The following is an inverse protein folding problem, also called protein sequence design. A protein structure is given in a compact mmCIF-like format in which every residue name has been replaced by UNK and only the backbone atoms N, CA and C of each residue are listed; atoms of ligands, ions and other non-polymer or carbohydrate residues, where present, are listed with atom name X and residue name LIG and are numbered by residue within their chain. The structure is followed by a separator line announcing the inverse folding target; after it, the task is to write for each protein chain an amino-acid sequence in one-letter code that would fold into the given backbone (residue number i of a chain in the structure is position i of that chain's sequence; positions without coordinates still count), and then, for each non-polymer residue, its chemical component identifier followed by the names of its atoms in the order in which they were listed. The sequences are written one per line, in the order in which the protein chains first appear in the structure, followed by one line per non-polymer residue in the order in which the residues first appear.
data_IF_599568621103
#
_entry.id   IF_599568621103
#
_cell.length_a   1.000
_cell.length_b   1.000
_cell.length_c   1.000
_cell.angle_alpha   90.00
_cell.angle_beta   90.00
_cell.angle_gamma   90.00
#
_symmetry.space_group_name_H-M   'P 1'
#
loop_
_entity.id
_entity.type
_entity.pdbx_description
1 polymer ?
#
# COMPACT_ATOMS: atom_id res chain seq x y z
N UNK A 1 14.46 7.85 10.92
CA UNK A 1 13.75 7.71 9.67
C UNK A 1 14.39 8.48 8.71
N UNK A 2 15.43 7.98 8.02
CA UNK A 2 16.01 8.95 6.83
C UNK A 2 15.17 8.90 5.59
N UNK A 3 14.79 6.99 5.80
CA UNK A 3 14.47 6.56 4.28
C UNK A 3 12.46 6.81 4.13
N UNK A 4 12.00 6.89 4.95
CA UNK A 4 10.26 7.14 5.08
C UNK A 4 10.31 8.65 4.22
N UNK A 5 11.28 9.54 4.85
CA UNK A 5 11.29 10.83 4.24
C UNK A 5 11.65 11.03 2.93
N UNK A 6 12.54 10.30 2.43
CA UNK A 6 12.92 9.99 0.98
C UNK A 6 11.74 8.88 0.17
N UNK A 7 11.54 8.37 0.86
CA UNK A 7 10.05 7.45 0.14
C UNK A 7 8.97 9.13 -0.10
N UNK A 8 8.95 9.37 0.81
CA UNK A 8 7.27 10.60 1.07
C UNK A 8 7.38 11.56 0.02
N UNK A 9 8.87 12.41 -0.32
CA UNK A 9 9.35 13.01 -1.05
C UNK A 9 9.48 12.28 -2.81
N UNK A 10 9.74 11.32 -2.89
CA UNK A 10 9.49 10.62 -4.14
C UNK A 10 7.75 10.16 -4.57
N UNK A 11 7.21 9.88 -3.70
CA UNK A 11 5.88 9.73 -4.06
C UNK A 11 4.87 11.04 -4.09
N UNK A 12 5.53 11.69 -3.72
CA UNK A 12 4.82 13.62 -4.63
C UNK A 12 5.30 13.78 -5.83
N UNK A 13 6.88 13.58 -6.01
CA UNK A 13 7.25 13.94 -7.28
C UNK A 13 6.12 13.38 -8.34
N UNK A 14 6.52 11.74 -7.91
CA UNK A 14 5.74 11.13 -8.80
C UNK A 14 4.21 11.17 -8.93
N UNK A 15 3.74 12.31 -8.13
CA UNK A 15 1.94 12.76 -8.24
C UNK A 15 1.45 11.29 -7.75
N UNK A 16 2.03 10.44 -7.19
CA UNK A 16 0.73 9.17 -6.50
C UNK A 16 0.52 9.54 -5.01
N UNK A 17 0.70 10.28 -4.53
CA UNK A 17 0.75 11.04 -2.80
C UNK A 17 -0.83 11.16 -2.76
N UNK A 18 -1.74 11.63 -3.75
CA UNK A 18 -2.96 11.98 -3.43
C UNK A 18 -4.14 10.66 -3.30
N UNK A 19 -3.27 9.14 -3.99
CA UNK A 19 -3.76 8.31 -3.69
C UNK A 19 -3.29 7.49 -2.85
N UNK A 20 -2.84 8.07 -1.95
CA UNK A 20 -1.96 7.61 -0.44
C UNK A 20 -2.90 8.05 0.52
N UNK A 21 -3.41 9.66 0.00
CA UNK A 21 -4.24 10.72 1.13
C UNK A 21 -5.66 10.32 1.01
N UNK A 22 -6.06 9.15 -0.11
CA UNK A 22 -7.80 8.59 0.01
C UNK A 22 -7.33 7.43 0.55
N UNK A 23 -6.19 7.13 1.10
CA UNK A 23 -5.91 5.88 1.93
C UNK A 23 -6.04 5.09 3.21
N UNK A 24 -5.43 7.23 3.62
CA UNK A 24 -5.24 7.40 4.92
C UNK A 24 -7.12 8.02 5.52
N UNK A 25 -7.93 8.63 4.62
CA UNK A 25 -9.27 9.45 4.66
C UNK A 25 -10.02 7.51 4.76
N UNK A 26 -10.14 7.08 4.18
CA UNK A 26 -10.54 5.84 3.85
C UNK A 26 -10.42 4.98 5.26
N UNK A 27 -9.42 4.82 6.28
CA UNK A 27 -9.22 3.72 7.54
C UNK A 27 -10.23 3.86 8.51
N UNK A 28 -10.82 3.04 8.53
CA UNK A 28 -12.09 2.92 9.22
C UNK A 28 -12.25 1.21 9.97
N UNK A 29 -13.50 1.70 10.85
CA UNK A 29 -13.56 0.40 11.80
C UNK A 29 -14.59 -0.68 10.57
N UNK A 30 -14.25 -1.65 10.61
CA UNK A 30 -14.92 -2.73 9.88
C UNK A 30 -16.40 -2.86 10.93
N UNK A 31 -17.17 -2.86 9.94
CA UNK A 31 -18.72 -3.16 10.44
C UNK A 31 -19.02 -4.85 11.05
N UNK A 32 -19.76 -4.80 11.75
CA UNK A 32 -20.05 -6.12 12.14
C UNK A 32 -19.18 -6.84 13.13
N UNK A 33 -19.53 -8.56 12.58
CA UNK A 33 -19.34 -9.25 13.71
C UNK A 33 -17.50 -10.00 13.10
N UNK A 34 -16.93 -9.22 12.23
CA UNK A 34 -15.61 -9.27 11.86
C UNK A 34 -14.90 -9.20 12.30
N UNK A 35 -15.26 -7.54 13.12
CA UNK A 35 -14.59 -6.62 13.96
C UNK A 35 -13.68 -7.64 15.07
N UNK A 36 -14.38 -8.30 15.36
CA UNK A 36 -14.04 -9.65 16.85
C UNK A 36 -13.41 -10.65 16.19
N UNK A 37 -12.75 -10.89 15.09
CA UNK A 37 -11.70 -11.78 14.30
C UNK A 37 -10.80 -10.98 13.87
N UNK A 38 -10.32 -10.33 15.14
CA UNK A 38 -9.08 -9.19 14.22
C UNK A 38 -8.67 -8.71 12.83
N UNK A 39 -10.09 -8.44 12.18
CA UNK A 39 -10.04 -7.71 10.83
C UNK A 39 -10.66 -6.55 11.25
N UNK A 40 -10.41 -6.00 12.56
CA UNK A 40 -10.98 -4.71 12.93
C UNK A 40 -10.57 -3.47 11.86
N UNK A 41 -10.26 -3.35 10.71
CA UNK A 41 -10.20 -2.29 10.30
C UNK A 41 -9.80 -2.53 9.22
N UNK A 42 -10.84 -1.56 8.03
CA UNK A 42 -10.81 -1.57 6.75
C UNK A 42 -10.14 -0.01 6.10
N UNK A 43 -9.22 -0.33 4.92
CA UNK A 43 -8.66 0.51 4.37
C UNK A 43 -8.20 0.59 2.42
N UNK A 44 -8.65 1.58 1.74
CA UNK A 44 -8.27 1.56 0.54
C UNK A 44 -7.09 1.11 -0.05
N UNK A 45 -6.77 0.15 -0.68
CA UNK A 45 -5.43 0.13 -1.92
C UNK A 45 -4.99 1.33 -2.43
N UNK A 46 -3.83 1.17 -1.88
CA UNK A 46 -3.32 2.50 -2.75
C UNK A 46 -2.32 2.00 -3.76
N UNK A 47 -1.20 2.93 -3.96
CA UNK A 47 -0.54 2.31 -5.19
C UNK A 47 0.78 0.73 -4.88
N UNK A 48 0.73 0.54 -5.99
CA UNK A 48 1.87 -0.78 -5.95
C UNK A 48 2.80 -0.39 -6.83
N UNK A 49 3.87 -1.05 -5.86
CA UNK A 49 5.38 -0.39 -6.34
C UNK A 49 5.74 -2.34 -6.56
N UNK A 50 6.46 -1.79 -7.86
CA UNK A 50 7.30 -3.30 -8.13
C UNK A 50 8.84 -3.08 -8.16
N UNK A 51 9.59 -4.31 -7.93
CA UNK A 51 10.88 -3.67 -7.27
C UNK A 51 11.30 -5.12 -8.13
N UNK A 52 13.15 -5.21 -8.31
CA UNK A 52 13.44 -6.51 -8.79
C UNK A 52 14.39 -6.78 -7.36
N UNK A 53 14.97 -5.89 -6.87
CA UNK A 53 16.01 -6.35 -5.68
C UNK A 53 15.25 -5.56 -4.46
N UNK A 54 15.42 -5.83 -3.35
CA UNK A 54 15.27 -5.12 -1.94
C UNK A 54 16.39 -4.95 -1.44
N UNK A 55 16.55 -3.13 -2.15
CA UNK A 55 18.18 -2.58 -1.45
C UNK A 55 17.35 -1.78 -0.45
N UNK A 56 16.81 -2.11 0.72
CA UNK A 56 15.97 -1.48 1.31
C UNK A 56 14.79 -0.41 1.33
N UNK A 57 14.13 -0.95 -0.03
CA UNK A 57 13.13 -0.74 -0.43
C UNK A 57 11.92 -1.39 0.29
N UNK A 58 12.05 -2.39 1.25
CA UNK A 58 10.41 -2.73 1.80
C UNK A 58 10.31 -1.89 2.98
N UNK A 59 11.84 -1.88 3.89
CA UNK A 59 12.12 -0.91 5.10
C UNK A 59 11.45 0.51 4.90
N UNK A 60 11.93 1.19 3.50
CA UNK A 60 11.17 2.70 3.49
C UNK A 60 10.09 2.85 3.10
N UNK A 61 9.45 1.38 2.83
CA UNK A 61 7.81 2.19 2.46
C UNK A 61 6.80 1.16 3.28
N UNK A 62 7.59 0.32 4.13
CA UNK A 62 6.32 -0.92 4.38
C UNK A 62 5.51 0.17 6.04
N UNK A 63 6.32 1.03 6.41
CA UNK A 63 4.88 2.07 6.93
C UNK A 63 4.01 3.07 6.33
N UNK A 64 4.03 2.94 5.67
CA UNK A 64 3.16 4.16 4.65
C UNK A 64 1.71 3.24 4.16
N UNK A 65 0.28 3.61 4.59
CA UNK A 65 -0.58 3.02 4.48
C UNK A 65 -0.76 2.50 3.08
N UNK A 66 -1.41 1.22 2.87
CA UNK A 66 -2.19 1.14 1.33
C UNK A 66 -1.00 0.83 0.32
N UNK A 67 -0.06 0.95 0.23
CA UNK A 67 1.16 0.82 -0.54
C UNK A 67 1.11 -0.70 -0.73
N UNK A 68 1.31 -1.21 -1.98
CA UNK A 68 1.69 -2.79 -1.97
C UNK A 68 3.23 -2.75 -2.88
N UNK A 69 4.02 -3.70 -1.87
CA UNK A 69 5.35 -4.10 -2.62
C UNK A 69 5.00 -5.10 -3.65
N UNK A 70 5.66 -5.06 -4.71
CA UNK A 70 5.97 -6.79 -5.42
C UNK A 70 7.05 -7.06 -5.72
N UNK A 71 7.69 -8.00 -5.57
CA UNK A 71 8.72 -8.77 -6.29
C UNK A 71 8.85 -8.70 -8.02
N UNK A 72 9.96 -8.34 -9.15
CA UNK A 72 9.30 -8.99 -10.63
C UNK A 72 9.30 -10.28 -10.31
N UNK A 73 9.94 -11.22 -9.68
CA UNK A 73 10.12 -12.75 -9.75
C UNK A 73 8.78 -13.69 -8.82
N UNK A 74 8.06 -12.64 -8.79
CA UNK A 74 6.65 -12.85 -7.45
C UNK A 74 5.53 -11.84 -7.74
N UNK A 75 5.37 -11.78 -9.08
CA UNK A 75 3.95 -10.96 -9.48
C UNK A 75 2.86 -12.12 -9.35
N UNK A 76 1.81 -11.73 -8.56
CA UNK A 76 0.47 -12.16 -7.85
C UNK A 76 -0.50 -11.46 -8.48
N UNK A 77 -1.45 -12.00 -9.08
CA UNK A 77 -2.64 -11.25 -9.93
C UNK A 77 -3.58 -10.85 -8.98
N UNK A 78 -3.67 -11.21 -7.43
CA UNK A 78 -4.41 -10.95 -6.81
C UNK A 78 -4.05 -9.65 -5.63
N UNK A 79 -2.62 -9.19 -6.17
CA UNK A 79 -1.90 -7.60 -5.51
C UNK A 79 -1.93 -6.78 -7.21
N UNK A 80 -2.31 -7.55 -8.20
CA UNK A 80 -2.28 -6.78 -9.69
C UNK A 80 -3.62 -5.89 -9.53
N UNK A 81 -4.74 -7.19 -9.39
CA UNK A 81 -5.94 -7.21 -9.79
C UNK A 81 -6.24 -7.52 -8.27
N UNK A 82 -6.73 -6.25 -7.36
CA UNK A 82 -7.62 -6.79 -6.57
C UNK A 82 -9.00 -6.77 -6.35
N UNK A 83 -9.70 -7.88 -6.03
CA UNK A 83 -11.15 -8.34 -6.07
C UNK A 83 -11.11 -8.64 -7.53
N UNK A 84 -10.29 -8.91 -8.52
CA UNK A 84 -11.04 -8.99 -9.66
C UNK A 84 -11.26 -7.64 -10.87
N UNK A 85 -10.94 -6.65 -9.92
CA UNK A 85 -10.96 -5.15 -11.37
C UNK A 85 -9.74 -5.75 -11.82
N UNK A 86 -10.38 -5.35 -13.40
CA UNK A 86 -8.73 -4.43 -13.97
C UNK A 86 -8.92 -3.25 -14.25
N UNK A 87 -7.93 -2.50 -14.04
CA UNK A 87 -8.13 -0.64 -14.52
C UNK A 87 -8.52 -0.57 -15.51
#
# INVERSE_FOLDING_TARGET
CRELKKAVLLLKKLKAWNDIKKVYASQRMRAGKGKMRNRRRIQRRGPCIIYNEDNGIIKAFRNIPGITLLNVSKLNISKLAPGGHSP
#
